data_IF_089399939115
#
_entry.id   IF_089399939115
#
_cell.length_a   1.000
_cell.length_b   1.000
_cell.length_c   1.000
_cell.angle_alpha   90.00
_cell.angle_beta   90.00
_cell.angle_gamma   90.00
#
_symmetry.space_group_name_H-M   'P 1'
#
loop_
_entity.id
_entity.type
_entity.pdbx_description
1 polymer ?
#
# COMPACT_ATOMS: atom_id res chain seq x y z
N UNK A 1 4.96 -1.41 -4.86
CA UNK A 1 5.99 -0.96 -3.96
C UNK A 1 5.44 -1.24 -2.46
N UNK A 2 3.65 -1.08 -2.31
CA UNK A 2 3.46 -1.21 -1.03
C UNK A 2 3.79 -2.29 -0.19
N UNK A 3 3.08 -3.66 -1.04
CA UNK A 3 3.38 -5.04 -0.79
C UNK A 3 5.22 -5.54 -0.59
N UNK A 4 5.79 -4.93 -1.51
CA UNK A 4 7.60 -5.08 -0.91
C UNK A 4 7.71 -3.97 0.85
N UNK A 5 6.89 -3.48 1.01
CA UNK A 5 7.71 -2.87 1.98
C UNK A 5 6.87 -2.61 3.18
N UNK A 6 6.40 -4.12 3.31
CA UNK A 6 5.42 -4.00 4.09
C UNK A 6 6.27 -4.70 5.73
N UNK A 7 7.07 -4.80 5.67
CA UNK A 7 7.84 -4.93 6.97
C UNK A 7 8.45 -4.11 7.64
N UNK A 8 7.98 -3.23 7.98
CA UNK A 8 8.23 -2.51 9.00
C UNK A 8 7.76 -3.04 10.55
N UNK A 9 8.83 -2.84 11.15
CA UNK A 9 8.51 -3.04 12.88
C UNK A 9 7.58 -2.30 12.95
N UNK A 10 7.09 -1.25 12.96
CA UNK A 10 5.88 -0.90 13.25
C UNK A 10 4.72 -0.47 12.28
N UNK A 11 3.90 -0.97 12.30
CA UNK A 11 2.29 -0.01 10.67
C UNK A 11 1.17 0.14 11.56
N UNK A 12 1.00 1.07 10.85
CA UNK A 12 -0.88 1.46 11.30
C UNK A 12 -1.64 0.52 10.11
N UNK A 13 -2.73 -0.31 10.45
CA UNK A 13 -3.52 -0.54 9.31
C UNK A 13 -5.11 -0.16 10.39
N UNK A 14 -5.92 0.83 9.42
CA UNK A 14 -7.18 1.11 9.62
C UNK A 14 -7.99 0.14 9.13
N UNK A 15 -9.22 -0.09 10.24
CA UNK A 15 -10.24 -0.80 9.55
C UNK A 15 -11.08 0.02 9.13
N UNK A 16 -12.60 -0.52 9.25
CA UNK A 16 -13.69 0.36 8.87
C UNK A 16 -14.17 0.97 10.16
N UNK A 17 -13.89 0.57 11.29
CA UNK A 17 -14.11 0.70 12.65
C UNK A 17 -12.98 1.40 13.67
N UNK A 18 -11.84 0.92 13.34
CA UNK A 18 -11.04 1.04 14.33
C UNK A 18 -9.28 0.98 13.57
N UNK A 19 -8.53 1.83 14.70
CA UNK A 19 -7.18 1.99 13.94
C UNK A 19 -5.89 1.02 14.51
N UNK A 20 -5.51 -0.03 14.23
CA UNK A 20 -4.87 -1.02 14.91
C UNK A 20 -3.40 -0.28 14.41
N UNK A 21 -2.27 -0.44 15.71
CA UNK A 21 -0.77 -0.94 15.67
C UNK A 21 -0.33 -2.04 15.80
N UNK A 22 0.50 -2.08 14.36
CA UNK A 22 0.93 -3.89 14.26
C UNK A 22 2.31 -3.11 14.45
N UNK A 23 3.20 -4.29 16.06
CA UNK A 23 4.25 -4.11 16.35
C UNK A 23 5.27 -5.29 15.94
N UNK A 24 6.33 -5.32 15.09
CA UNK A 24 6.45 -6.49 15.20
C UNK A 24 8.04 -6.35 15.55
N UNK A 25 8.66 -6.15 17.07
CA UNK A 25 9.75 -6.10 17.49
C UNK A 25 11.11 -6.99 17.11
N UNK A 26 10.64 -8.17 16.64
CA UNK A 26 11.60 -9.32 16.41
C UNK A 26 11.96 -9.26 15.12
N UNK A 27 12.04 -8.37 13.89
CA UNK A 27 12.16 -8.77 12.80
C UNK A 27 13.59 -8.55 12.34
N UNK A 28 14.43 -7.90 13.51
CA UNK A 28 15.90 -7.34 13.46
C UNK A 28 16.73 -8.49 13.96
N UNK A 29 15.83 -9.79 14.50
CA UNK A 29 17.26 -10.82 14.96
C UNK A 29 16.58 -12.23 14.07
N UNK A 30 17.57 -12.97 14.12
CA UNK A 30 17.50 -14.38 13.31
C UNK A 30 16.57 -15.37 14.42
N UNK A 31 16.26 -16.24 13.34
CA UNK A 31 15.56 -17.66 13.85
C UNK A 31 16.46 -18.36 14.86
N UNK A 32 18.24 -18.03 14.61
CA UNK A 32 18.85 -19.04 15.47
C UNK A 32 19.09 -18.32 16.94
N UNK A 33 18.53 -16.65 16.83
CA UNK A 33 19.01 -15.86 17.85
C UNK A 33 18.37 -15.69 19.13
N UNK A 34 17.18 -16.04 18.47
CA UNK A 34 15.31 -16.19 18.95
C UNK A 34 15.78 -17.97 19.78
N UNK A 35 16.37 -19.05 19.16
CA UNK A 35 16.31 -20.43 19.51
C UNK A 35 17.72 -20.49 20.56
N UNK A 36 18.25 -19.77 20.96
CA UNK A 36 19.54 -19.52 21.34
C UNK A 36 19.38 -18.60 22.66
N UNK A 37 18.34 -17.91 22.47
CA UNK A 37 17.59 -17.13 23.91
C UNK A 37 16.61 -18.33 24.63
N UNK A 38 15.85 -19.05 23.45
CA UNK A 38 14.83 -18.98 23.68
C UNK A 38 15.17 -20.90 25.02
N UNK A 39 16.15 -21.59 24.31
CA UNK A 39 16.81 -22.41 25.30
C UNK A 39 17.51 -22.14 26.64
N UNK A 40 17.91 -20.79 26.50
CA UNK A 40 19.13 -20.58 27.89
C UNK A 40 17.87 -19.88 28.67
N UNK A 41 16.95 -19.54 28.00
CA UNK A 41 15.82 -18.65 29.12
C UNK A 41 14.32 -19.91 30.20
N UNK A 42 14.37 -20.58 28.81
CA UNK A 42 13.46 -21.13 29.03
C UNK A 42 13.22 -23.19 29.18
N UNK A 43 15.00 -23.36 28.94
CA UNK A 43 15.19 -24.55 28.63
C UNK A 43 14.95 -25.58 27.65
N UNK A 44 13.88 -24.59 26.65
CA UNK A 44 12.93 -25.53 25.25
C UNK A 44 12.31 -24.88 24.59
N UNK A 45 11.65 -25.17 23.66
CA UNK A 45 11.03 -24.58 22.72
C UNK A 45 10.19 -25.29 21.93
N UNK A 46 8.87 -24.76 21.65
CA UNK A 46 7.78 -25.95 20.82
C UNK A 46 8.54 -25.59 19.21
N UNK A 47 8.64 -26.98 18.55
CA UNK A 47 9.00 -26.89 16.99
C UNK A 47 7.21 -27.26 16.88
N UNK A 48 6.59 -26.34 16.07
CA UNK A 48 5.25 -26.42 15.33
C UNK A 48 5.50 -27.45 13.70
N UNK A 49 4.80 -28.67 13.76
CA UNK A 49 5.00 -29.58 13.03
C UNK A 49 4.75 -29.04 11.34
N UNK A 50 4.02 -28.14 11.25
CA UNK A 50 3.84 -27.14 10.44
C UNK A 50 4.67 -26.30 10.02
N UNK A 51 5.35 -25.86 9.63
CA UNK A 51 6.41 -24.94 9.89
C UNK A 51 7.44 -25.88 8.63
N UNK A 52 7.39 -27.20 8.74
CA UNK A 52 8.29 -28.04 8.05
C UNK A 52 7.28 -28.67 6.87
N UNK A 53 6.08 -28.32 6.73
CA UNK A 53 4.68 -28.47 5.51
C UNK A 53 5.07 -28.63 4.08
N UNK A 54 5.20 -28.56 3.46
CA UNK A 54 5.44 -28.27 1.94
C UNK A 54 4.46 -27.79 1.13
N UNK A 55 3.44 -28.32 1.72
CA UNK A 55 1.47 -27.74 0.91
C UNK A 55 1.53 -26.32 1.43
N UNK A 56 2.37 -25.70 2.41
CA UNK A 56 1.86 -24.06 2.82
C UNK A 56 3.47 -23.68 1.64
N UNK A 57 2.72 -22.52 0.98
CA UNK A 57 3.66 -21.79 0.05
C UNK A 57 4.67 -20.85 0.51
N UNK A 58 4.76 -20.65 2.03
CA UNK A 58 5.52 -20.30 2.40
C UNK A 58 7.08 -20.96 3.05
N UNK A 59 6.53 -22.36 3.16
CA UNK A 59 7.80 -23.69 3.61
C UNK A 59 8.54 -23.88 2.57
N UNK A 60 7.11 -24.09 1.07
CA UNK A 60 8.06 -23.89 -0.04
C UNK A 60 9.17 -23.60 -0.71
N UNK A 61 8.76 -21.73 -0.34
CA UNK A 61 9.70 -20.54 -1.18
C UNK A 61 10.79 -20.62 0.07
N UNK A 62 10.73 -20.71 1.88
CA UNK A 62 12.22 -20.66 1.73
C UNK A 62 13.22 -22.11 1.62
N UNK A 63 12.51 -23.17 1.58
CA UNK A 63 13.32 -24.42 0.75
C UNK A 63 13.98 -24.15 -0.07
N UNK A 64 13.29 -23.07 -1.71
CA UNK A 64 13.93 -22.89 -2.57
C UNK A 64 14.84 -21.86 -2.02
N UNK A 65 14.69 -20.98 -1.46
CA UNK A 65 15.88 -19.91 -0.60
C UNK A 65 17.56 -20.70 0.08
N UNK A 66 16.71 -21.40 0.68
CA UNK A 66 18.03 -22.08 0.91
C UNK A 66 18.66 -23.13 0.22
N UNK A 67 17.84 -23.45 -0.58
CA UNK A 67 18.79 -24.45 -1.83
C UNK A 67 19.31 -23.33 -3.23
N UNK A 68 19.07 -21.94 -2.99
CA UNK A 68 19.99 -21.07 -4.01
C UNK A 68 21.62 -20.62 -3.16
N UNK A 69 21.74 -20.75 -2.49
CA UNK A 69 22.63 -20.47 -1.33
C UNK A 69 23.36 -18.91 -1.41
N UNK A 70 22.24 -18.13 -1.43
CA UNK A 70 22.46 -16.85 -1.32
C UNK A 70 23.70 -16.21 -0.72
N UNK A 71 24.71 -16.20 -1.32
CA UNK A 71 25.91 -15.65 -0.85
C UNK A 71 25.53 -14.24 0.10
N UNK A 72 25.93 -14.33 1.80
CA UNK A 72 26.09 -12.73 2.39
C UNK A 72 25.85 -11.42 1.38
N UNK A 73 26.56 -11.08 0.72
CA UNK A 73 26.90 -10.16 -0.19
C UNK A 73 25.06 -10.05 -1.00
N UNK A 74 24.77 -10.99 -1.38
CA UNK A 74 23.76 -10.78 -1.98
C UNK A 74 22.38 -10.75 -1.25
N UNK A 75 22.42 -11.21 -0.32
CA UNK A 75 21.18 -10.77 1.09
C UNK A 75 21.69 -9.63 1.47
N UNK A 76 22.42 -8.92 1.24
CA UNK A 76 22.79 -7.73 1.70
C UNK A 76 22.16 -6.77 0.74
N UNK A 77 22.59 -6.80 -0.36
CA UNK A 77 21.86 -6.29 -1.43
C UNK A 77 20.86 -6.11 -1.69
N UNK A 78 20.08 -7.18 -1.37
CA UNK A 78 18.44 -7.49 -1.46
C UNK A 78 18.07 -6.10 -0.31
N UNK A 79 18.37 -6.44 1.15
CA UNK A 79 18.47 -5.30 2.45
C UNK A 79 18.59 -3.87 1.86
N UNK A 80 19.71 -3.62 1.53
CA UNK A 80 19.68 -2.29 0.39
C UNK A 80 18.84 -1.91 -0.38
N UNK A 81 18.15 -2.42 -1.25
CA UNK A 81 17.41 -2.43 -1.92
C UNK A 81 15.70 -1.90 -1.36
N UNK A 82 15.85 -3.01 -0.73
CA UNK A 82 14.31 -2.86 0.13
C UNK A 82 14.21 -1.08 0.95
N UNK A 83 15.98 -1.00 1.21
CA UNK A 83 15.59 0.39 2.27
C UNK A 83 15.51 1.51 1.04
N UNK A 84 16.18 1.22 0.20
CA UNK A 84 15.93 2.51 -1.14
C UNK A 84 14.21 2.62 -1.35
N UNK A 85 13.65 1.12 -1.79
CA UNK A 85 12.31 1.44 -1.82
C UNK A 85 11.85 1.71 -0.84
N UNK A 86 12.14 1.59 0.65
CA UNK A 86 11.28 2.51 1.40
C UNK A 86 11.59 4.20 1.80
N UNK A 87 12.52 4.33 1.31
CA UNK A 87 12.91 5.93 0.91
C UNK A 87 12.13 6.57 0.55
N UNK A 88 12.25 5.87 -1.09
CA UNK A 88 11.15 6.03 -2.86
C UNK A 88 9.68 6.36 -1.97
N UNK A 89 9.91 5.41 -1.64
CA UNK A 89 8.14 5.55 -0.94
C UNK A 89 7.65 6.34 0.02
N UNK A 90 8.59 6.32 1.05
CA UNK A 90 8.31 7.71 1.61
C UNK A 90 8.14 8.80 1.53
N UNK A 91 9.21 9.65 0.27
CA UNK A 91 8.97 10.40 -0.62
C UNK A 91 7.39 10.98 -1.50
N UNK A 92 7.40 9.52 -2.09
CA UNK A 92 5.91 9.67 -2.71
C UNK A 92 4.71 9.51 -1.95
N UNK A 93 4.94 9.04 -0.76
CA UNK A 93 3.79 9.35 0.23
C UNK A 93 3.70 11.12 0.85
N UNK A 94 5.27 11.33 0.97
CA UNK A 94 4.87 13.16 1.01
C UNK A 94 4.23 13.43 0.29
N UNK A 95 4.23 13.53 -1.26
CA UNK A 95 3.83 14.59 -2.04
C UNK A 95 2.62 13.83 -2.56
N UNK A 96 1.86 12.64 -2.36
CA UNK A 96 0.12 12.25 -2.06
C UNK A 96 -0.09 13.25 -0.90
N UNK A 97 0.27 12.81 0.42
CA UNK A 97 -0.18 13.77 1.13
C UNK A 97 -0.22 15.17 1.17
N UNK A 98 0.61 15.93 0.36
CA UNK A 98 0.77 17.30 -0.03
C UNK A 98 -0.43 17.53 -1.02
N UNK A 99 -0.46 16.92 -2.05
CA UNK A 99 -1.34 16.91 -3.19
C UNK A 99 -2.66 16.69 -2.76
N UNK A 100 -3.28 15.93 -2.32
CA UNK A 100 -4.57 15.58 -1.08
C UNK A 100 -5.13 16.86 -0.31
N UNK A 101 -3.66 17.55 0.38
CA UNK A 101 -3.78 18.75 1.70
C UNK A 101 -4.28 19.89 0.12
N UNK A 102 -3.74 19.88 -0.44
CA UNK A 102 -3.39 21.62 -0.91
C UNK A 102 -4.30 21.10 -2.39
N UNK A 103 -4.99 20.25 -2.86
CA UNK A 103 -6.00 20.45 -3.98
C UNK A 103 -7.11 19.49 -4.11
N UNK A 104 -7.53 19.33 -2.29
CA UNK A 104 -8.56 18.91 -2.46
C UNK A 104 -9.72 20.37 -1.65
N UNK A 105 -10.56 20.81 -2.38
CA UNK A 105 -11.13 22.07 -1.97
C UNK A 105 -12.26 21.87 -1.11
N UNK A 106 -12.82 20.90 -1.18
CA UNK A 106 -13.96 20.73 -0.18
C UNK A 106 -13.94 19.05 -0.08
N UNK A 107 -14.77 18.81 0.75
CA UNK A 107 -14.82 16.96 1.47
C UNK A 107 -16.16 17.47 2.65
N UNK A 108 -17.00 16.21 2.03
CA UNK A 108 -18.15 16.40 3.01
C UNK A 108 -18.32 14.69 2.73
N UNK A 109 -19.42 14.19 3.51
CA UNK A 109 -19.50 12.75 3.77
C UNK A 109 -19.99 11.89 2.45
N UNK A 110 -20.44 12.83 1.24
CA UNK A 110 -21.00 12.34 -0.06
C UNK A 110 -20.48 12.75 -0.91
N UNK A 111 -19.77 13.72 -1.10
CA UNK A 111 -19.03 14.54 -2.31
C UNK A 111 -17.42 15.26 -1.48
N UNK A 112 -16.75 14.63 -2.66
CA UNK A 112 -15.23 15.37 -3.15
C UNK A 112 -15.22 16.05 -3.51
N UNK A 113 -14.53 17.31 -3.86
CA UNK A 113 -14.37 18.41 -4.73
C UNK A 113 -12.50 18.37 -4.86
N UNK A 114 -12.30 18.39 -6.20
CA UNK A 114 -10.21 18.43 -6.01
C UNK A 114 -10.63 19.65 -7.30
N UNK A 115 -8.99 20.23 -7.33
CA UNK A 115 -8.96 21.27 -8.36
C UNK A 115 -8.10 20.71 -9.65
N UNK A 116 -8.11 21.50 -10.67
CA UNK A 116 -7.01 21.23 -11.75
C UNK A 116 -6.09 20.64 -11.63
N UNK A 117 -5.23 21.23 -10.72
CA UNK A 117 -4.05 21.13 -10.42
C UNK A 117 -3.72 19.69 -9.37
N UNK A 118 -4.70 19.48 -8.92
CA UNK A 118 -4.56 17.70 -8.86
C UNK A 118 -4.03 17.17 -9.28
N UNK A 119 -4.51 16.94 -10.50
CA UNK A 119 -3.87 16.28 -12.06
C UNK A 119 -2.87 16.60 -12.69
N UNK A 120 -1.90 17.81 -12.18
CA UNK A 120 -0.97 18.10 -13.02
C UNK A 120 0.64 18.06 -11.83
N UNK A 121 0.32 16.81 -11.21
CA UNK A 121 1.25 16.34 -10.56
C UNK A 121 1.79 14.79 -11.48
N UNK A 122 2.95 14.17 -10.81
CA UNK A 122 3.47 12.74 -11.48
C UNK A 122 2.23 11.70 -11.62
N UNK A 123 2.49 11.51 -12.55
CA UNK A 123 1.10 9.88 -12.59
C UNK A 123 1.50 9.09 -11.40
N UNK A 124 2.20 9.12 -10.75
CA UNK A 124 2.23 8.01 -9.49
C UNK A 124 1.57 8.71 -8.50
N UNK A 125 1.86 9.91 -8.20
CA UNK A 125 1.29 11.15 -7.20
C UNK A 125 -0.33 11.04 -7.47
N UNK A 126 -0.93 11.36 -8.76
CA UNK A 126 -2.65 11.19 -9.06
C UNK A 126 -3.20 9.80 -8.60
N UNK A 127 -1.86 8.92 -8.87
CA UNK A 127 -2.74 7.75 -8.98
C UNK A 127 -3.10 6.84 -7.99
N UNK A 128 -1.98 7.54 -6.69
CA UNK A 128 -2.04 7.01 -5.31
C UNK A 128 -2.77 7.94 -4.36
N UNK A 129 -3.29 9.37 -5.13
CA UNK A 129 -4.16 10.00 -4.61
C UNK A 129 -5.42 9.74 -4.84
N UNK A 130 -5.80 10.04 -6.32
CA UNK A 130 -7.28 8.74 -6.36
C UNK A 130 -7.23 7.93 -5.78
N UNK A 131 -6.75 6.96 -5.35
CA UNK A 131 -6.52 5.39 -4.72
C UNK A 131 -6.84 5.49 -3.73
N UNK A 132 -5.57 6.65 -2.90
CA UNK A 132 -6.69 7.24 -1.29
C UNK A 132 -8.17 7.59 -1.26
N UNK A 133 -8.07 8.90 -1.98
CA UNK A 133 -9.43 9.01 -1.98
C UNK A 133 -10.72 8.43 -2.21
N UNK A 134 -10.40 7.31 -3.22
CA UNK A 134 -11.74 6.36 -3.30
C UNK A 134 -11.53 5.14 -2.46
N UNK A 135 -10.50 4.77 -2.08
CA UNK A 135 -10.60 3.58 -0.58
C UNK A 135 -11.05 4.71 0.75
N UNK A 136 -10.98 5.42 0.87
CA UNK A 136 -11.94 6.56 2.10
C UNK A 136 -13.13 6.79 1.80
N UNK A 137 -13.14 6.85 0.75
CA UNK A 137 -14.68 7.71 0.05
C UNK A 137 -15.40 6.29 -0.39
N UNK A 138 -15.42 5.49 -0.76
CA UNK A 138 -16.22 4.15 -1.22
C UNK A 138 -16.70 3.12 -0.20
N UNK A 139 -17.46 3.18 -0.13
CA UNK A 139 -18.61 1.77 0.49
C UNK A 139 -17.70 0.45 0.59
N UNK A 140 -17.33 0.05 -0.66
CA UNK A 140 -17.32 -0.87 -0.60
C UNK A 140 -15.46 -1.73 -0.26
N UNK A 141 -15.97 -2.97 0.24
CA UNK A 141 -14.75 -3.75 1.11
C UNK A 141 -13.78 -3.80 0.23
N UNK A 142 -13.89 -3.88 -1.39
CA UNK A 142 -13.00 -4.56 -2.10
C UNK A 142 -12.15 -3.44 -2.68
N UNK A 143 -10.74 -3.10 -2.92
CA UNK A 143 -9.92 -2.25 -2.88
C UNK A 143 -9.77 -2.20 -4.81
N UNK A 144 -10.16 -1.00 -5.15
CA UNK A 144 -10.19 -0.44 -6.74
C UNK A 144 -9.53 -1.25 -7.79
N UNK A 145 -9.04 -1.96 -8.67
CA UNK A 145 -8.46 -2.55 -9.52
C UNK A 145 -7.35 -1.39 -10.08
N UNK A 146 -6.45 -1.28 -9.90
CA UNK A 146 -5.32 -0.01 -10.46
C UNK A 146 -5.33 0.18 -11.81
N UNK A 147 -5.50 -0.67 -12.47
CA UNK A 147 -6.16 -0.38 -14.22
C UNK A 147 -6.99 -0.05 -14.27
N UNK A 148 -8.41 0.49 -13.66
CA UNK A 148 -9.72 1.06 -13.91
C UNK A 148 -8.81 2.67 -13.55
N UNK A 149 -7.96 2.60 -12.10
CA UNK A 149 -7.95 3.85 -11.69
C UNK A 149 -7.21 4.86 -12.55
N UNK A 150 -6.12 4.04 -13.60
CA UNK A 150 -5.14 4.61 -14.56
C UNK A 150 -5.95 4.83 -16.25
N UNK A 151 -6.77 3.89 -16.04
CA UNK A 151 -8.02 4.30 -17.15
C UNK A 151 -8.26 5.57 -16.81
N UNK A 152 -9.04 5.79 -15.70
CA UNK A 152 -9.76 7.14 -15.69
C UNK A 152 -8.75 8.26 -15.77
N UNK A 153 -7.44 8.22 -15.11
CA UNK A 153 -6.51 9.30 -14.80
C UNK A 153 -6.32 9.95 -16.88
N UNK A 154 -6.39 8.72 -17.64
CA UNK A 154 -6.08 8.77 -19.38
C UNK A 154 -7.13 9.52 -19.85
N UNK A 155 -8.28 8.81 -19.14
CA UNK A 155 -9.84 9.15 -19.96
C UNK A 155 -9.97 10.89 -19.64
N UNK A 156 -9.26 11.62 -18.49
CA UNK A 156 -9.45 12.73 -17.82
C UNK A 156 -8.67 13.78 -18.63
N UNK A 157 -7.63 13.38 -18.99
CA UNK A 157 -7.04 13.90 -19.95
C UNK A 157 -6.75 13.79 -21.58
N UNK A 158 -7.34 12.84 -21.73
CA UNK A 158 -7.57 12.82 -23.58
C UNK A 158 -8.49 13.55 -23.49
N UNK A 159 -9.69 14.03 -22.89
CA UNK A 159 -10.68 14.21 -23.18
C UNK A 159 -11.47 15.48 -22.84
N UNK A 160 -11.73 16.58 -24.02
CA UNK A 160 -12.23 17.85 -23.66
C UNK A 160 -13.76 17.36 -22.77
N UNK A 161 -14.71 16.47 -23.10
CA UNK A 161 -15.58 16.64 -23.17
C UNK A 161 -15.97 15.10 -21.84
N UNK A 162 -15.09 15.09 -21.12
CA UNK A 162 -15.38 14.53 -19.37
C UNK A 162 -16.61 14.61 -19.19
N UNK A 163 -17.75 14.09 -18.97
CA UNK A 163 -19.02 14.41 -18.40
C UNK A 163 -19.05 14.09 -16.99
N UNK A 164 -19.29 12.46 -17.86
CA UNK A 164 -19.26 11.49 -16.16
C UNK A 164 -19.03 10.43 -16.31
N UNK A 165 -18.65 9.58 -15.10
CA UNK A 165 -17.80 8.33 -15.07
C UNK A 165 -18.32 7.95 -13.81
N UNK A 166 -18.77 6.56 -13.61
CA UNK A 166 -19.20 5.95 -12.56
C UNK A 166 -17.69 4.86 -12.05
N UNK A 167 -17.26 5.12 -10.86
CA UNK A 167 -16.33 4.09 -10.86
C UNK A 167 -15.95 3.65 -9.10
N UNK A 168 -16.35 2.28 -8.86
CA UNK A 168 -16.39 1.89 -7.74
C UNK A 168 -16.89 2.34 -6.99
N UNK A 169 -18.14 2.49 -7.04
CA UNK A 169 -19.50 3.28 -6.49
C UNK A 169 -19.36 4.86 -5.88
N UNK A 170 -18.29 5.25 -6.53
CA UNK A 170 -18.10 6.94 -7.24
C UNK A 170 -18.79 7.85 -8.30
N UNK A 171 -18.92 8.02 -8.59
CA UNK A 171 -19.50 9.18 -9.71
C UNK A 171 -18.62 10.41 -9.77
N UNK A 172 -17.86 10.01 -10.78
CA UNK A 172 -16.74 11.65 -11.64
C UNK A 172 -17.41 12.21 -12.67
N UNK A 173 -17.39 13.92 -12.39
CA UNK A 173 -17.93 14.51 -12.73
C UNK A 173 -17.00 15.96 -12.86
N UNK A 174 -17.24 16.22 -14.03
CA UNK A 174 -15.71 17.07 -14.64
C UNK A 174 -16.52 18.96 -14.53
N UNK A 175 -16.76 19.37 -13.86
CA UNK A 175 -17.30 21.05 -13.82
C UNK A 175 -16.38 21.89 -13.77
N UNK A 176 -15.96 22.77 -15.02
CA UNK A 176 -15.09 23.87 -15.32
C UNK A 176 -13.72 23.40 -15.14
N UNK A 177 -13.21 23.88 -14.12
CA UNK A 177 -11.84 23.38 -13.38
C UNK A 177 -11.62 22.81 -12.48
N UNK A 178 -12.68 21.95 -12.42
CA UNK A 178 -12.60 20.94 -10.96
C UNK A 178 -13.28 19.50 -11.33
N UNK A 179 -12.69 18.41 -10.61
CA UNK A 179 -13.50 16.88 -11.02
C UNK A 179 -14.23 16.91 -9.32
N UNK A 180 -15.35 16.93 -9.53
CA UNK A 180 -16.48 16.31 -8.66
C UNK A 180 -16.21 14.33 -8.46
N UNK A 181 -16.31 14.31 -7.26
CA UNK A 181 -16.46 12.81 -6.90
C UNK A 181 -17.62 12.97 -5.71
N UNK A 182 -18.89 12.31 -5.90
CA UNK A 182 -20.17 11.85 -5.30
C UNK A 182 -19.83 10.41 -4.97
N UNK A 183 -20.68 9.98 -4.24
CA UNK A 183 -21.02 8.69 -3.92
C UNK A 183 -22.23 8.13 -5.02
N UNK A 184 -22.13 7.16 -5.77
CA UNK A 184 -23.34 6.37 -6.26
C UNK A 184 -24.75 6.43 -5.25
N UNK A 185 -25.51 6.94 -5.22
CA UNK A 185 -27.15 6.57 -4.51
C UNK A 185 -27.79 5.48 -4.78
#
# INVERSE_FOLDING_TARGET
>A
LKGLISFKNKFSKINKYEKFIILRPLLKFSKNDLKYIAENTFGSYINDPSNNDSNFLRVYIRKILESIKLKEKNIRNIDLSFANLERSNEAIEFYVNKNLKENVIAKSKNKIIVNKTFFNQPEEIVFRSLSSTLNTFSNKLKLTRGSKIANLIKTYDSSEKFYKITLSGCVFEKVSNSLIISREI
#
